data_IF_971920917956
#
_entry.id   IF_971920917956
#
_cell.length_a   1.000
_cell.length_b   1.000
_cell.length_c   1.000
_cell.angle_alpha   90.00
_cell.angle_beta   90.00
_cell.angle_gamma   90.00
#
_symmetry.space_group_name_H-M   'P 1'
#
loop_
_entity.id
_entity.type
_entity.pdbx_description
1 polymer ?
#
# COMPACT_ATOMS: atom_id res chain seq x y z
N UNK A 1 -9.30 -0.99 12.21
CA UNK A 1 -10.17 -0.48 10.89
C UNK A 1 -9.68 -0.79 9.51
N UNK A 2 -10.94 -1.10 8.86
CA UNK A 2 -10.81 -1.54 7.20
C UNK A 2 -10.15 -0.59 6.67
N UNK A 3 -8.72 -0.74 6.10
CA UNK A 3 -8.53 0.69 4.61
C UNK A 3 -9.44 0.35 3.76
N UNK A 4 -9.78 1.64 2.75
CA UNK A 4 -10.49 2.19 2.19
C UNK A 4 -9.46 2.55 1.06
N UNK A 5 -10.16 2.25 -0.37
CA UNK A 5 -9.71 3.40 -1.34
C UNK A 5 -9.53 4.77 -1.39
N UNK A 6 -9.68 5.24 0.08
CA UNK A 6 -9.78 6.26 0.27
C UNK A 6 -7.85 7.18 0.50
N UNK A 7 -7.26 7.71 -0.56
CA UNK A 7 -6.02 8.48 -0.39
C UNK A 7 -6.14 9.26 1.21
N UNK A 8 -5.21 9.10 2.00
CA UNK A 8 -4.98 9.62 2.65
C UNK A 8 -4.39 11.02 2.63
N UNK A 9 -5.21 12.16 2.41
CA UNK A 9 -5.03 13.68 2.09
C UNK A 9 -4.54 14.48 3.13
N UNK A 10 -4.11 14.29 4.31
CA UNK A 10 -3.60 14.90 5.66
C UNK A 10 -2.37 15.40 4.55
N UNK A 11 -2.79 17.11 4.71
CA UNK A 11 -1.40 17.79 4.30
C UNK A 11 -0.24 17.68 5.45
N UNK A 12 1.35 17.74 5.15
CA UNK A 12 2.58 18.03 5.36
C UNK A 12 2.44 19.67 5.91
N UNK A 13 2.80 19.77 7.07
CA UNK A 13 3.17 20.69 7.77
C UNK A 13 4.58 21.29 7.19
N UNK A 14 4.56 22.86 6.80
CA UNK A 14 6.38 23.29 6.43
C UNK A 14 6.78 23.66 7.68
N UNK A 15 7.85 23.77 7.37
CA UNK A 15 9.00 24.15 8.50
C UNK A 15 9.36 25.68 8.70
N UNK A 16 9.00 26.50 9.68
CA UNK A 16 8.75 28.23 9.90
C UNK A 16 10.45 28.33 9.61
N UNK A 17 10.80 29.68 9.31
CA UNK A 17 12.01 29.68 9.35
C UNK A 17 12.31 30.33 10.63
N UNK A 18 13.99 29.53 10.95
CA UNK A 18 14.43 29.91 12.33
C UNK A 18 14.36 31.36 12.73
N UNK A 19 14.42 31.35 14.00
CA UNK A 19 14.68 32.98 14.77
C UNK A 19 16.39 33.67 13.91
N UNK A 20 16.50 34.26 13.65
CA UNK A 20 17.49 35.02 13.33
C UNK A 20 19.01 35.33 14.35
N UNK A 21 19.82 34.72 13.75
CA UNK A 21 20.88 34.57 14.73
C UNK A 21 21.43 36.09 15.13
N UNK A 22 20.81 37.19 14.39
CA UNK A 22 21.54 38.42 14.80
C UNK A 22 20.69 38.69 16.45
N UNK A 23 19.32 37.86 16.52
CA UNK A 23 18.72 38.14 18.40
C UNK A 23 19.74 38.15 19.28
N UNK A 24 20.43 36.68 18.87
CA UNK A 24 21.22 35.96 20.16
C UNK A 24 22.74 37.09 20.05
N UNK A 25 22.90 37.52 18.87
CA UNK A 25 24.56 38.06 18.96
C UNK A 25 24.03 39.47 19.99
N UNK A 26 22.74 40.22 19.23
CA UNK A 26 22.52 41.22 20.27
C UNK A 26 22.04 40.99 21.63
N UNK A 27 21.49 39.88 22.30
CA UNK A 27 21.53 39.46 23.35
C UNK A 27 23.11 39.80 24.09
N UNK A 28 23.79 38.80 23.49
CA UNK A 28 25.12 38.49 24.45
C UNK A 28 25.92 39.49 24.16
N UNK A 29 25.81 40.32 23.32
CA UNK A 29 26.24 41.82 23.02
C UNK A 29 25.81 43.06 24.18
N UNK A 30 24.36 43.00 24.24
CA UNK A 30 23.87 43.74 25.24
C UNK A 30 23.93 43.45 26.94
N UNK A 31 23.54 42.43 27.01
CA UNK A 31 23.98 41.40 28.62
C UNK A 31 25.61 41.31 28.92
N UNK A 32 26.85 41.40 28.09
CA UNK A 32 27.63 41.32 27.98
C UNK A 32 28.16 42.64 28.88
N UNK A 33 27.71 43.72 27.54
CA UNK A 33 28.41 45.19 28.13
C UNK A 33 28.17 45.38 29.70
N UNK A 34 26.22 45.21 29.72
CA UNK A 34 25.97 45.71 30.96
C UNK A 34 26.25 44.28 32.38
N UNK A 35 26.63 43.50 31.99
CA UNK A 35 27.91 42.79 32.56
C UNK A 35 29.04 43.27 33.63
N UNK A 36 29.56 43.48 32.47
CA UNK A 36 30.78 44.35 33.09
C UNK A 36 30.27 45.97 33.41
N UNK A 37 30.01 46.68 32.88
CA UNK A 37 29.52 47.75 33.44
C UNK A 37 28.99 47.68 35.26
N UNK A 38 27.74 46.77 34.87
CA UNK A 38 26.92 46.61 36.78
C UNK A 38 28.74 46.08 37.59
N UNK A 39 29.62 45.22 37.30
CA UNK A 39 30.44 44.80 37.79
C UNK A 39 31.59 45.77 38.25
N UNK A 40 32.02 46.56 37.12
CA UNK A 40 33.00 47.67 37.50
C UNK A 40 32.27 48.65 38.31
N UNK A 41 30.99 48.98 38.25
CA UNK A 41 30.40 50.37 38.76
C UNK A 41 30.46 49.82 40.21
N UNK A 42 29.95 48.56 40.49
CA UNK A 42 29.74 47.85 41.91
C UNK A 42 30.73 47.38 42.81
N UNK A 43 32.32 47.46 41.87
CA UNK A 43 33.43 46.70 42.79
C UNK A 43 34.13 47.81 43.92
N UNK A 44 34.45 46.83 44.63
CA UNK A 44 34.28 47.93 45.97
C UNK A 44 36.18 48.06 45.71
N UNK A 45 36.31 49.43 46.21
CA UNK A 45 37.22 49.90 46.15
C UNK A 45 38.73 49.37 47.06
N UNK A 46 39.86 49.36 46.36
CA UNK A 46 40.76 48.26 46.85
C UNK A 46 40.93 46.62 46.94
N UNK A 47 40.17 45.96 46.43
CA UNK A 47 40.11 45.01 45.71
C UNK A 47 40.87 44.55 44.42
N UNK A 48 42.02 43.66 43.99
CA UNK A 48 42.16 43.48 43.26
C UNK A 48 41.31 43.44 41.90
N UNK A 49 41.75 43.72 40.79
CA UNK A 49 40.75 43.79 38.99
C UNK A 49 40.95 42.32 38.60
N UNK A 50 42.35 41.88 38.81
CA UNK A 50 42.70 40.87 38.47
C UNK A 50 42.61 39.12 39.19
N UNK A 51 41.58 39.21 39.98
CA UNK A 51 40.70 38.66 40.70
C UNK A 51 39.59 37.27 39.83
N UNK A 52 39.68 36.26 40.42
CA UNK A 52 38.66 35.47 39.85
C UNK A 52 37.45 35.61 40.10
N UNK A 53 37.11 36.17 40.98
CA UNK A 53 35.87 36.93 41.50
C UNK A 53 35.18 37.95 40.51
N UNK A 54 36.08 38.75 40.54
CA UNK A 54 35.78 39.82 38.80
C UNK A 54 35.33 39.20 37.75
N UNK A 55 36.68 38.07 37.30
CA UNK A 55 36.03 37.45 36.51
C UNK A 55 34.87 36.54 36.07
N UNK A 56 34.80 36.16 36.98
CA UNK A 56 33.01 35.43 37.47
C UNK A 56 32.05 36.70 37.05
N UNK A 57 32.32 37.39 37.66
CA UNK A 57 31.04 38.60 37.40
C UNK A 57 31.03 39.51 36.12
N UNK A 58 32.31 39.63 35.74
CA UNK A 58 32.10 40.78 34.43
C UNK A 58 31.84 39.84 33.19
N UNK A 59 32.42 38.55 33.48
CA UNK A 59 32.44 38.02 32.03
C UNK A 59 31.60 36.25 32.40
N UNK A 60 31.60 35.54 33.36
CA UNK A 60 31.28 34.12 33.27
C UNK A 60 29.32 34.06 33.21
N UNK A 61 29.35 34.95 34.51
CA UNK A 61 27.96 35.00 34.81
C UNK A 61 27.08 36.10 33.54
N UNK A 62 27.35 37.08 32.83
CA UNK A 62 26.82 37.89 32.00
C UNK A 62 26.76 36.25 31.06
N UNK A 63 27.82 35.69 30.76
CA UNK A 63 27.91 34.97 29.63
C UNK A 63 26.57 33.77 29.74
N UNK A 64 26.59 33.31 31.02
CA UNK A 64 25.62 32.33 31.65
C UNK A 64 24.21 32.51 31.06
N UNK A 65 23.71 33.95 31.97
CA UNK A 65 22.83 34.69 31.13
C UNK A 65 22.27 35.00 29.76
N UNK A 66 23.20 34.69 29.21
CA UNK A 66 22.99 35.40 27.45
C UNK A 66 22.38 33.80 26.90
N UNK A 67 23.35 33.01 27.30
CA UNK A 67 23.18 31.70 27.16
C UNK A 67 21.85 30.97 27.27
N UNK A 68 21.55 31.20 28.31
CA UNK A 68 19.73 30.67 28.89
C UNK A 68 18.92 31.86 28.28
N UNK A 69 19.20 33.19 27.62
CA UNK A 69 18.40 33.83 26.86
C UNK A 69 18.67 33.62 25.50
N UNK A 70 19.40 32.95 24.45
CA UNK A 70 19.23 32.59 23.36
C UNK A 70 18.71 31.60 23.53
N UNK A 71 18.81 30.15 24.51
CA UNK A 71 18.14 28.88 24.72
C UNK A 71 16.58 29.27 24.79
N UNK A 72 16.10 30.41 25.19
CA UNK A 72 14.70 30.63 25.45
C UNK A 72 14.57 31.29 24.24
N UNK A 73 14.98 32.07 23.32
CA UNK A 73 14.06 32.42 21.94
C UNK A 73 14.58 31.43 20.91
N UNK A 74 14.94 30.08 21.06
CA UNK A 74 15.23 29.09 20.14
C UNK A 74 14.19 27.64 20.59
N UNK A 75 13.96 27.89 21.60
CA UNK A 75 13.02 26.57 22.33
C UNK A 75 11.51 26.46 21.78
N UNK A 76 11.04 27.40 21.65
CA UNK A 76 9.40 27.75 20.72
C UNK A 76 9.50 26.90 18.97
N UNK A 77 11.24 27.63 19.02
CA UNK A 77 11.07 26.89 17.41
C UNK A 77 11.34 25.57 17.38
N UNK A 78 12.45 24.99 18.24
CA UNK A 78 12.69 23.88 18.26
C UNK A 78 11.35 23.03 18.84
N UNK A 79 10.78 23.27 19.43
CA UNK A 79 9.12 22.79 20.00
C UNK A 79 8.40 22.77 18.67
N UNK A 80 8.22 23.35 17.70
CA UNK A 80 7.87 23.52 16.83
C UNK A 80 8.42 22.41 15.12
N UNK A 81 9.83 22.10 15.21
CA UNK A 81 10.22 21.43 14.75
C UNK A 81 9.97 20.39 14.81
N UNK A 82 9.95 19.72 16.34
CA UNK A 82 9.63 18.63 16.76
C UNK A 82 8.01 18.17 16.51
N UNK A 83 7.06 18.73 16.62
CA UNK A 83 5.56 18.57 16.04
C UNK A 83 5.43 18.39 14.58
N UNK A 84 6.48 18.97 13.99
CA UNK A 84 6.14 19.53 12.12
C UNK A 84 7.14 18.21 11.87
N UNK A 85 8.54 17.51 12.67
CA UNK A 85 8.87 16.14 12.06
C UNK A 85 8.23 14.64 12.29
N UNK A 86 7.21 14.97 13.52
CA UNK A 86 6.62 14.03 14.00
C UNK A 86 5.18 13.73 13.09
N UNK A 87 4.71 14.78 12.92
CA UNK A 87 3.18 15.01 11.63
C UNK A 87 3.67 14.56 10.92
N UNK A 88 4.56 15.34 10.27
CA UNK A 88 4.92 14.51 8.62
C UNK A 88 5.21 13.17 8.72
N UNK A 89 6.04 12.44 9.64
CA UNK A 89 6.39 11.09 9.90
C UNK A 89 5.43 10.23 9.64
N UNK A 90 3.97 10.84 10.70
CA UNK A 90 2.74 10.26 10.31
C UNK A 90 2.18 10.28 9.13
N UNK A 91 2.23 11.77 8.47
CA UNK A 91 1.87 11.98 6.85
C UNK A 91 2.32 10.14 6.27
N UNK A 92 3.30 10.40 6.16
CA UNK A 92 4.22 9.61 5.47
C UNK A 92 3.74 8.06 5.94
N UNK A 93 3.64 7.93 6.91
CA UNK A 93 3.70 6.66 7.25
C UNK A 93 2.17 5.81 7.39
N UNK A 94 1.04 6.82 7.45
CA UNK A 94 -0.08 6.55 6.76
C UNK A 94 -0.05 6.16 4.95
N UNK A 95 0.32 7.15 4.46
CA UNK A 95 0.47 6.90 3.01
C UNK A 95 1.28 5.88 2.45
N UNK A 96 2.44 5.22 3.44
CA UNK A 96 3.20 4.37 2.35
C UNK A 96 2.06 2.82 3.40
N UNK A 97 1.60 2.90 4.63
CA UNK A 97 0.64 1.99 4.59
C UNK A 97 -0.64 1.89 3.56
N UNK A 98 -1.08 3.13 3.76
CA UNK A 98 -2.19 2.71 2.24
C UNK A 98 -1.63 1.93 0.83
N UNK A 99 -0.44 2.57 0.55
CA UNK A 99 -0.04 2.01 -0.78
C UNK A 99 0.53 0.53 -0.53
N UNK A 100 0.53 0.41 0.59
CA UNK A 100 1.08 -1.42 0.91
C UNK A 100 0.09 -1.83 0.91
N UNK A 101 -1.19 -1.49 1.31
CA UNK A 101 -2.53 -2.23 1.31
C UNK A 101 -3.28 -1.87 -0.06
N UNK A 102 -2.88 -1.39 -0.61
CA UNK A 102 -3.43 -0.86 -2.00
C UNK A 102 -3.02 -2.12 -3.02
N UNK A 103 -1.73 -1.84 -2.63
CA UNK A 103 -0.35 -2.83 -3.55
C UNK A 103 -0.91 -4.40 -3.18
N UNK A 104 -1.75 -4.79 -2.05
CA UNK A 104 -1.57 -6.35 -2.13
C UNK A 104 -1.84 -6.90 -3.08
N UNK A 105 -1.48 -8.28 -3.65
CA UNK A 105 -1.67 -8.79 -4.67
C UNK A 105 -1.67 -10.14 -4.79
N UNK A 106 -2.33 -11.14 -5.54
CA UNK A 106 -2.92 -12.44 -5.51
C UNK A 106 -1.51 -13.16 -6.66
N UNK A 107 -0.98 -13.85 -6.82
CA UNK A 107 0.16 -14.73 -7.26
C UNK A 107 -0.23 -15.63 -8.71
N UNK A 108 -0.66 -15.05 -9.57
CA UNK A 108 -0.49 -16.11 -10.79
C UNK A 108 0.24 -16.93 -11.34
N UNK A 109 0.48 -18.25 -10.61
CA UNK A 109 1.43 -19.19 -10.87
C UNK A 109 1.39 -19.81 -12.95
N UNK A 110 -0.38 -20.01 -13.23
CA UNK A 110 -0.46 -20.69 -14.00
C UNK A 110 -1.62 -20.12 -14.80
N UNK A 111 -2.35 -19.96 -16.16
CA UNK A 111 -3.89 -19.80 -16.22
C UNK A 111 -3.40 -20.29 -17.64
N UNK A 112 -5.09 -20.55 -17.84
CA UNK A 112 -5.20 -20.78 -19.42
C UNK A 112 -7.27 -20.08 -19.39
N UNK A 113 -7.27 -20.00 -20.57
CA UNK A 113 -9.06 -20.05 -21.22
C UNK A 113 -9.17 -20.24 -22.36
N UNK A 114 -10.72 -21.11 -22.21
CA UNK A 114 -10.85 -21.43 -23.21
C UNK A 114 -12.11 -20.56 -23.94
N UNK A 115 -12.14 -20.02 -25.13
CA UNK A 115 -12.81 -18.98 -25.77
C UNK A 115 -13.45 -19.72 -27.19
N UNK A 116 -14.81 -19.30 -27.44
CA UNK A 116 -14.74 -19.75 -29.29
C UNK A 116 -14.21 -19.32 -30.34
N UNK A 117 -13.18 -18.26 -29.89
CA UNK A 117 -11.87 -18.59 -30.70
C UNK A 117 -10.93 -18.31 -30.46
N UNK A 118 -9.41 -19.86 -30.67
CA UNK A 118 -8.73 -19.91 -30.30
C UNK A 118 -7.84 -18.91 -29.84
N UNK A 119 -6.59 -18.79 -29.11
CA UNK A 119 -5.33 -17.69 -28.92
C UNK A 119 -5.77 -16.01 -28.82
N UNK A 120 -7.26 -16.14 -28.25
CA UNK A 120 -8.37 -14.81 -28.20
C UNK A 120 -7.21 -13.61 -27.42
N UNK A 121 -6.35 -14.07 -26.70
CA UNK A 121 -5.20 -12.78 -26.17
C UNK A 121 -4.38 -12.27 -27.09
N UNK A 122 -4.12 -13.41 -27.99
CA UNK A 122 -3.10 -12.91 -28.85
C UNK A 122 -3.51 -12.33 -30.02
N UNK A 123 -4.36 -12.69 -30.66
CA UNK A 123 -5.02 -12.19 -31.58
C UNK A 123 -6.01 -10.94 -31.27
N UNK A 124 -6.28 -10.54 -30.07
CA UNK A 124 -6.69 -9.48 -29.37
C UNK A 124 -5.47 -8.25 -29.45
N UNK A 125 -4.41 -8.76 -29.13
CA UNK A 125 -3.11 -7.77 -29.50
C UNK A 125 -2.54 -7.60 -30.38
N UNK A 126 -3.23 -8.63 -31.88
CA UNK A 126 -2.55 -8.30 -33.27
C UNK A 126 -1.31 -9.22 -33.18
N UNK A 127 -1.03 -10.02 -32.13
CA UNK A 127 0.83 -11.07 -32.07
C UNK A 127 0.12 -12.15 -33.66
N UNK A 128 -0.98 -12.77 -33.03
CA UNK A 128 -1.32 -13.93 -34.41
C UNK A 128 -2.73 -13.49 -34.97
N UNK A 129 -2.33 -12.42 -35.90
CA UNK A 129 -3.75 -12.00 -36.55
C UNK A 129 -4.51 -11.27 -36.03
N UNK A 130 -6.12 -11.31 -36.88
CA UNK A 130 -6.81 -10.24 -35.72
C UNK A 130 -8.00 -11.19 -35.19
N UNK A 131 -8.13 -10.37 -34.16
CA UNK A 131 -9.76 -11.07 -33.71
C UNK A 131 -10.99 -10.99 -34.54
N UNK A 132 -11.80 -12.14 -34.55
CA UNK A 132 -13.08 -12.10 -35.23
C UNK A 132 -14.26 -10.96 -34.12
N UNK A 133 -15.08 -10.49 -34.86
CA UNK A 133 -16.08 -9.95 -34.54
C UNK A 133 -17.55 -10.07 -34.68
N UNK A 134 -17.70 -10.54 -33.38
CA UNK A 134 -18.91 -11.13 -33.27
C UNK A 134 -20.15 -10.43 -32.01
N UNK A 135 -20.17 -9.02 -32.32
CA UNK A 135 -21.13 -8.01 -31.13
C UNK A 135 -22.43 -9.18 -31.17
N UNK A 136 -22.84 -9.64 -29.66
CA UNK A 136 -24.09 -9.76 -29.22
C UNK A 136 -24.12 -11.30 -29.95
N UNK A 137 -23.70 -11.74 -30.83
CA UNK A 137 -23.60 -13.41 -31.14
C UNK A 137 -23.37 -14.07 -29.92
N UNK A 138 -23.99 -15.42 -29.39
CA UNK A 138 -23.82 -16.48 -29.13
C UNK A 138 -23.10 -17.71 -29.44
N UNK A 139 -21.87 -18.07 -29.41
CA UNK A 139 -21.22 -18.99 -29.77
C UNK A 139 -20.71 -20.02 -28.82
N UNK A 140 -20.85 -21.02 -29.38
CA UNK A 140 -19.99 -22.37 -28.67
C UNK A 140 -18.50 -22.55 -28.60
N UNK A 141 -18.01 -23.20 -27.34
CA UNK A 141 -16.89 -23.34 -27.41
C UNK A 141 -16.63 -24.62 -28.68
N UNK A 142 -15.52 -24.14 -29.66
CA UNK A 142 -15.28 -25.53 -30.73
C UNK A 142 -14.60 -26.84 -29.56
N UNK A 143 -14.97 -28.10 -30.40
CA UNK A 143 -14.35 -29.06 -29.90
C UNK A 143 -14.84 -29.93 -28.94
N UNK A 144 -15.58 -29.12 -28.10
CA UNK A 144 -16.76 -30.00 -26.96
C UNK A 144 -17.68 -31.19 -27.16
N UNK A 145 -17.53 -31.12 -28.41
CA UNK A 145 -18.38 -32.55 -28.56
C UNK A 145 -17.66 -33.79 -27.72
N UNK A 146 -18.34 -34.41 -26.86
CA UNK A 146 -17.87 -35.47 -25.89
C UNK A 146 -18.22 -36.71 -27.01
N UNK A 147 -17.02 -37.83 -26.52
CA UNK A 147 -17.37 -38.91 -26.91
C UNK A 147 -18.43 -39.35 -26.51
N UNK A 148 -19.23 -40.62 -26.84
CA UNK A 148 -20.52 -41.26 -26.39
C UNK A 148 -20.11 -42.02 -24.77
N UNK A 149 -21.06 -41.12 -24.19
CA UNK A 149 -20.72 -41.13 -22.55
C UNK A 149 -19.88 -40.64 -21.70
N UNK A 150 -19.27 -39.44 -22.56
CA UNK A 150 -18.55 -38.38 -21.28
C UNK A 150 -19.64 -36.54 -21.37
N UNK A 151 -19.56 -36.01 -20.67
CA UNK A 151 -20.28 -35.08 -20.49
C UNK A 151 -19.33 -33.94 -20.96
N UNK A 152 -19.92 -32.93 -21.75
CA UNK A 152 -19.24 -31.83 -22.49
C UNK A 152 -18.73 -30.98 -21.10
N UNK A 153 -18.87 -31.21 -20.02
CA UNK A 153 -18.71 -30.43 -18.53
C UNK A 153 -16.94 -31.00 -18.69
N UNK A 154 -17.00 -32.36 -18.64
CA UNK A 154 -15.66 -33.19 -17.82
C UNK A 154 -14.87 -32.98 -19.39
N UNK A 155 -14.97 -32.91 -20.06
CA UNK A 155 -14.29 -32.41 -21.70
C UNK A 155 -13.65 -31.32 -21.36
N UNK A 156 -14.06 -30.34 -20.91
CA UNK A 156 -13.23 -28.61 -20.83
C UNK A 156 -12.96 -29.10 -19.50
N UNK A 157 -13.33 -29.54 -18.03
CA UNK A 157 -12.46 -30.11 -17.19
C UNK A 157 -11.19 -30.30 -17.48
N UNK A 158 -11.40 -31.55 -18.15
CA UNK A 158 -9.84 -32.22 -18.47
C UNK A 158 -9.18 -31.31 -19.41
N UNK A 159 -9.38 -30.61 -20.39
CA UNK A 159 -8.36 -29.55 -21.32
C UNK A 159 -7.78 -28.72 -19.92
N UNK A 160 -9.01 -28.62 -19.03
CA UNK A 160 -8.36 -27.51 -17.97
C UNK A 160 -7.35 -27.39 -17.60
N UNK A 161 -7.50 -28.50 -16.88
CA UNK A 161 -6.76 -29.41 -15.50
C UNK A 161 -5.49 -30.01 -16.25
N UNK A 162 -5.17 -30.60 -17.53
CA UNK A 162 -4.22 -31.42 -17.84
C UNK A 162 -2.96 -30.25 -17.84
N UNK A 163 -3.15 -28.67 -18.05
CA UNK A 163 -1.92 -27.93 -18.02
C UNK A 163 -1.64 -27.79 -16.69
N UNK A 164 -2.17 -28.24 -16.16
CA UNK A 164 -1.76 -27.86 -14.45
C UNK A 164 -1.67 -29.03 -13.83
N UNK A 165 -1.54 -29.98 -14.04
CA UNK A 165 -0.99 -31.13 -13.55
C UNK A 165 -0.20 -31.33 -13.27
N UNK A 166 0.67 -31.52 -14.11
CA UNK A 166 2.26 -31.60 -13.31
C UNK A 166 2.72 -30.62 -12.21
N UNK A 167 2.40 -29.16 -11.91
CA UNK A 167 2.37 -28.27 -11.38
C UNK A 167 1.69 -28.90 -10.36
N UNK A 168 0.20 -29.37 -9.92
CA UNK A 168 0.08 -29.67 -9.13
C UNK A 168 0.49 -31.20 -8.40
N UNK A 169 0.48 -31.83 -9.03
CA UNK A 169 1.49 -33.23 -8.21
C UNK A 169 2.98 -32.87 -7.85
N UNK A 170 3.57 -31.64 -7.90
CA UNK A 170 4.81 -31.09 -7.50
C UNK A 170 4.63 -30.31 -6.35
N UNK A 171 3.60 -29.44 -6.06
CA UNK A 171 3.16 -28.71 -5.16
C UNK A 171 2.37 -29.61 -4.04
N UNK A 172 1.95 -30.42 -4.22
CA UNK A 172 1.43 -31.67 -3.50
C UNK A 172 2.47 -32.35 -2.57
N UNK A 173 3.33 -32.88 -3.79
CA UNK A 173 4.66 -33.81 -3.03
C UNK A 173 5.68 -32.50 -2.04
N UNK A 174 5.93 -31.56 -2.20
CA UNK A 174 6.12 -30.46 -1.65
C UNK A 174 5.42 -30.18 -0.16
N UNK A 175 4.33 -30.79 0.33
CA UNK A 175 3.74 -30.61 1.27
C UNK A 175 2.79 -29.29 1.14
N UNK A 176 2.55 -29.08 0.34
CA UNK A 176 1.54 -27.73 -0.15
C UNK A 176 -0.05 -28.07 -0.03
N UNK A 177 -1.09 -27.06 0.86
CA UNK A 177 -2.43 -27.37 0.70
C UNK A 177 -2.91 -26.94 -0.35
N UNK A 178 -3.60 -27.24 -0.93
CA UNK A 178 -4.06 -27.16 -2.48
C UNK A 178 -6.06 -27.08 -2.19
N UNK A 179 -6.41 -25.65 -2.53
CA UNK A 179 -7.83 -25.73 -2.86
C UNK A 179 -8.51 -25.38 -4.30
N UNK A 180 -9.22 -26.01 -4.59
CA UNK A 180 -10.03 -26.56 -5.76
C UNK A 180 -12.06 -25.38 -5.21
N UNK A 181 -11.58 -24.47 -6.23
CA UNK A 181 -12.81 -24.00 -6.53
C UNK A 181 -13.33 -23.98 -7.86
N UNK A 182 -14.75 -25.05 -7.85
CA UNK A 182 -15.26 -24.66 -8.79
C UNK A 182 -16.44 -24.09 -9.45
N UNK A 183 -16.35 -22.92 -10.24
CA UNK A 183 -17.35 -21.57 -10.72
C UNK A 183 -18.42 -22.40 -11.65
N UNK A 184 -19.56 -22.93 -11.56
CA UNK A 184 -20.46 -23.54 -12.35
C UNK A 184 -22.32 -23.21 -11.71
N UNK A 185 -22.85 -23.35 -13.05
CA UNK A 185 -24.20 -23.18 -12.87
C UNK A 185 -24.91 -24.40 -11.80
N UNK A 186 -24.83 -25.77 -11.56
CA UNK A 186 -24.81 -26.45 -10.89
C UNK A 186 -23.75 -27.05 -9.93
N UNK A 187 -24.17 -27.30 -8.97
CA UNK A 187 -23.49 -28.32 -7.71
C UNK A 187 -23.42 -28.97 -7.94
N UNK A 188 -23.69 -30.15 -8.96
CA UNK A 188 -23.60 -31.37 -8.93
C UNK A 188 -22.08 -31.64 -10.21
N UNK A 189 -21.77 -30.55 -10.54
CA UNK A 189 -20.87 -30.36 -11.55
C UNK A 189 -19.36 -30.81 -10.77
N UNK A 190 -19.40 -30.70 -9.52
CA UNK A 190 -18.49 -31.08 -8.47
C UNK A 190 -18.38 -32.66 -8.34
N UNK A 191 -19.28 -33.53 -9.05
CA UNK A 191 -18.77 -34.98 -8.96
C UNK A 191 -18.07 -35.04 -10.16
N UNK A 192 -18.45 -34.41 -11.24
CA UNK A 192 -17.81 -34.77 -12.44
C UNK A 192 -16.41 -34.21 -12.39
N UNK A 193 -16.27 -32.97 -11.41
CA UNK A 193 -14.99 -32.32 -11.23
C UNK A 193 -14.10 -33.72 -10.47
N UNK A 194 -14.35 -33.89 -9.92
CA UNK A 194 -13.96 -35.15 -8.69
C UNK A 194 -13.81 -36.47 -9.90
N UNK A 195 -14.33 -36.52 -10.56
CA UNK A 195 -14.11 -37.98 -11.50
C UNK A 195 -12.97 -37.63 -12.18
N UNK A 196 -13.18 -36.41 -13.22
CA UNK A 196 -11.98 -36.10 -13.91
C UNK A 196 -10.79 -35.88 -13.23
N UNK A 197 -10.74 -34.98 -12.05
CA UNK A 197 -9.30 -34.99 -10.78
C UNK A 197 -8.70 -36.69 -10.66
N UNK A 198 -9.90 -37.48 -10.24
CA UNK A 198 -9.08 -39.12 -10.37
C UNK A 198 -8.74 -39.60 -11.47
N UNK A 199 -9.33 -39.17 -12.51
CA UNK A 199 -8.95 -39.84 -13.30
C UNK A 199 -7.34 -39.54 -14.35
N UNK A 200 -6.81 -38.03 -13.81
CA UNK A 200 -5.57 -37.29 -14.05
C UNK A 200 -4.48 -37.86 -13.30
N UNK A 201 -5.21 -38.82 -12.02
CA UNK A 201 -4.21 -39.09 -11.04
C UNK A 201 -3.66 -37.75 -10.29
N UNK A 202 -4.48 -36.54 -9.72
CA UNK A 202 -4.36 -35.30 -8.80
C UNK A 202 -4.35 -35.62 -7.41
N UNK A 203 -3.67 -34.70 -6.81
CA UNK A 203 -3.55 -34.83 -5.79
C UNK A 203 -4.81 -35.39 -4.89
N UNK A 204 -4.43 -36.56 -3.77
CA UNK A 204 -5.71 -36.64 -3.45
C UNK A 204 -6.09 -35.72 -1.81
N UNK A 205 -5.40 -35.62 -1.20
CA UNK A 205 -5.30 -34.28 -0.22
C UNK A 205 -6.04 -33.16 -0.25
N UNK A 206 -6.55 -32.82 -1.63
CA UNK A 206 -7.80 -31.41 -1.84
C UNK A 206 -8.88 -31.52 -1.54
N UNK A 207 -9.43 -30.11 -1.34
CA UNK A 207 -10.00 -29.57 -0.66
C UNK A 207 -11.23 -28.88 -2.54
N UNK A 208 -12.57 -29.47 -2.26
CA UNK A 208 -12.86 -29.14 -3.13
C UNK A 208 -14.55 -28.39 -2.71
N UNK A 209 -14.49 -27.04 -3.19
CA UNK A 209 -15.36 -26.03 -3.12
C UNK A 209 -15.97 -25.84 -4.29
N UNK A 210 -17.25 -26.00 -4.26
CA UNK A 210 -18.27 -25.46 -5.82
C UNK A 210 -18.88 -24.06 -5.54
N UNK A 211 -19.06 -23.24 -6.04
CA UNK A 211 -19.80 -21.50 -5.90
C UNK A 211 -20.40 -21.20 -7.05
N UNK A 212 -21.67 -21.09 -6.98
CA UNK A 212 -22.49 -20.26 -7.62
C UNK A 212 -21.83 -19.12 -8.45
N UNK A 213 -22.16 -18.72 -9.67
CA UNK A 213 -21.83 -17.16 -10.66
C UNK A 213 -22.00 -16.08 -9.48
N UNK A 214 -23.21 -16.40 -8.84
CA UNK A 214 -23.99 -14.84 -8.37
C UNK A 214 -23.25 -14.99 -6.76
N UNK A 215 -22.57 -15.65 -5.95
CA UNK A 215 -22.22 -16.08 -4.91
C UNK A 215 -20.35 -14.70 -4.77
N UNK A 216 -21.11 -13.81 -3.73
CA UNK A 216 -19.77 -12.90 -3.44
C UNK A 216 -18.46 -13.57 -3.34
N UNK A 217 -18.59 -14.93 -2.69
CA UNK A 217 -17.38 -15.59 -1.88
C UNK A 217 -16.47 -16.25 -3.44
N UNK A 218 -16.64 -16.22 -4.63
CA UNK A 218 -16.06 -16.44 -6.05
C UNK A 218 -15.57 -14.93 -6.00
N UNK A 219 -15.75 -14.00 -5.38
CA UNK A 219 -14.96 -12.84 -6.10
C UNK A 219 -13.40 -12.79 -5.07
N UNK A 220 -12.61 -12.29 -6.40
CA UNK A 220 -11.17 -11.85 -6.25
C UNK A 220 -11.30 -11.52 -5.35
N UNK A 221 -11.88 -10.22 -4.94
CA UNK A 221 -12.02 -9.32 -3.71
C UNK A 221 -11.86 -9.61 -2.36
N UNK A 222 -12.53 -10.84 -2.43
CA UNK A 222 -12.08 -11.39 -0.69
C UNK A 222 -10.96 -12.27 -0.53
N UNK A 223 -10.14 -12.25 -1.47
CA UNK A 223 -8.73 -13.00 -1.65
C UNK A 223 -8.05 -12.18 -0.70
N UNK A 224 -7.95 -10.68 -0.78
CA UNK A 224 -7.06 -9.91 -0.71
C UNK A 224 -6.59 -9.62 0.77
N UNK A 225 -8.35 -9.67 1.76
CA UNK A 225 -8.19 -9.12 2.80
C UNK A 225 -8.72 -10.73 4.16
N UNK A 226 -8.69 -12.04 3.60
CA UNK A 226 -8.64 -13.21 4.35
C UNK A 226 -7.68 -14.11 4.64
N UNK A 227 -7.26 -14.57 6.00
CA UNK A 227 -5.80 -15.29 5.93
C UNK A 227 -6.84 -16.38 5.92
N UNK A 228 -5.48 -16.93 4.87
CA UNK A 228 -5.74 -17.96 4.01
C UNK A 228 -5.07 -19.53 4.68
N UNK A 229 -6.72 -20.28 4.41
CA UNK A 229 -6.15 -21.53 5.16
C UNK A 229 -5.28 -22.70 3.61
N UNK A 230 -4.72 -21.83 2.42
CA UNK A 230 -4.84 -22.98 1.86
C UNK A 230 -3.10 -22.52 1.52
N UNK A 231 -2.22 -23.09 0.83
CA UNK A 231 -0.94 -22.67 0.25
C UNK A 231 -1.12 -22.02 -1.58
N UNK A 232 -1.74 -22.53 -2.54
CA UNK A 232 -2.78 -22.70 -3.36
C UNK A 232 -3.90 -22.91 -3.55
N UNK A 233 -4.63 -22.51 -4.78
CA UNK A 233 -5.79 -22.01 -4.97
C UNK A 233 -5.83 -22.22 -6.62
N UNK A 234 -6.46 -23.50 -7.12
CA UNK A 234 -6.80 -23.36 -8.16
C UNK A 234 -8.88 -23.22 -8.30
N UNK A 235 -8.88 -21.99 -9.26
CA UNK A 235 -10.47 -21.88 -9.61
C UNK A 235 -10.52 -22.18 -11.15
N UNK A 236 -11.41 -22.75 -11.47
CA UNK A 236 -12.14 -23.09 -12.40
C UNK A 236 -13.90 -22.87 -12.14
N UNK A 237 -13.51 -21.44 -13.64
CA UNK A 237 -15.02 -21.30 -13.47
C UNK A 237 -15.51 -21.48 -15.34
N UNK A 238 -16.56 -22.48 -15.47
CA UNK A 238 -17.05 -23.00 -17.03
C UNK A 238 -18.38 -22.57 -16.93
N UNK A 239 -18.95 -22.02 -17.86
CA UNK A 239 -19.99 -21.22 -18.34
C UNK A 239 -20.08 -21.61 -19.70
N UNK A 240 -20.84 -23.22 -19.91
CA UNK A 240 -21.36 -24.21 -20.59
C UNK A 240 -22.84 -24.24 -21.24
N UNK A 241 -23.08 -23.90 -22.48
CA UNK A 241 -24.86 -23.84 -22.60
C UNK A 241 -25.06 -25.47 -21.81
N UNK A 242 -26.58 -25.30 -21.32
CA UNK A 242 -27.45 -26.71 -21.08
C UNK A 242 -28.06 -27.51 -22.25
N UNK A 243 -28.09 -28.73 -21.96
CA UNK A 243 -28.90 -29.09 -22.99
C UNK A 243 -30.50 -29.11 -22.98
N UNK A 244 -31.21 -28.55 -23.96
CA UNK A 244 -32.55 -27.99 -23.94
C UNK A 244 -32.88 -27.02 -23.34
N UNK A 245 -32.05 -25.72 -23.06
CA UNK A 245 -32.31 -24.18 -22.61
C UNK A 245 -31.44 -23.51 -23.46
N UNK A 246 -32.32 -22.35 -23.60
CA UNK A 246 -32.14 -21.63 -24.44
C UNK A 246 -30.53 -20.69 -24.20
N UNK A 247 -29.53 -20.49 -25.01
CA UNK A 247 -28.34 -19.98 -24.56
C UNK A 247 -28.74 -18.35 -24.53
N UNK A 248 -28.20 -18.12 -23.60
CA UNK A 248 -28.27 -17.11 -23.32
C UNK A 248 -26.82 -15.97 -23.28
N UNK A 249 -26.10 -16.66 -23.56
CA UNK A 249 -24.52 -16.23 -23.74
C UNK A 249 -23.57 -17.03 -24.08
N UNK A 250 -22.06 -16.51 -24.46
CA UNK A 250 -21.43 -17.29 -25.30
C UNK A 250 -20.21 -18.30 -24.49
N UNK A 251 -20.44 -19.40 -24.98
CA UNK A 251 -19.45 -20.14 -23.76
C UNK A 251 -18.06 -20.16 -23.62
N UNK A 252 -17.48 -19.95 -22.06
CA UNK A 252 -16.45 -20.01 -21.95
C UNK A 252 -15.80 -20.42 -20.82
N UNK A 253 -14.87 -21.07 -20.65
CA UNK A 253 -14.34 -21.63 -19.24
C UNK A 253 -12.47 -21.07 -18.91
N UNK A 254 -12.57 -20.67 -18.12
CA UNK A 254 -11.39 -20.61 -17.38
C UNK A 254 -10.42 -21.42 -15.90
N UNK A 255 -9.41 -21.61 -16.19
CA UNK A 255 -8.58 -21.99 -14.79
C UNK A 255 -7.25 -20.69 -14.93
N UNK A 256 -7.41 -20.80 -13.49
CA UNK A 256 -6.04 -20.09 -12.87
C UNK A 256 -5.55 -20.87 -11.60
N UNK A 257 -4.41 -21.13 -11.56
CA UNK A 257 -3.66 -21.40 -10.22
C UNK A 257 -2.96 -20.39 -9.34
N UNK A 258 -3.44 -19.95 -8.20
CA UNK A 258 -3.19 -19.06 -7.61
C UNK A 258 -2.22 -19.31 -6.74
N UNK A 259 -1.25 -18.64 -6.11
CA UNK A 259 -1.10 -18.80 -4.58
C UNK A 259 -0.79 -17.32 -3.92
N UNK A 260 -0.22 -17.09 -2.76
CA UNK A 260 0.02 -15.83 -2.48
C UNK A 260 1.25 -15.24 -2.09
N UNK A 261 1.76 -14.31 -1.77
CA UNK A 261 3.21 -13.54 -2.43
C UNK A 261 4.31 -14.20 -1.48
N UNK A 262 3.59 -14.65 -0.41
CA UNK A 262 4.66 -15.03 0.68
C UNK A 262 4.98 -16.35 -0.01
N UNK A 263 4.13 -17.63 -0.29
CA UNK A 263 4.31 -19.02 -0.78
C UNK A 263 5.05 -18.60 -2.32
N UNK A 264 4.78 -18.30 -2.89
CA UNK A 264 5.45 -17.30 -4.52
C UNK A 264 7.06 -17.16 -4.24
N UNK A 265 7.33 -16.23 -2.96
CA UNK A 265 8.52 -15.84 -2.54
C UNK A 265 9.20 -17.64 -1.96
N UNK A 266 8.69 -18.27 -1.28
CA UNK A 266 9.43 -19.01 -0.59
C UNK A 266 10.13 -20.37 -1.85
N UNK A 267 9.38 -20.41 -2.69
CA UNK A 267 9.38 -21.06 -4.03
C UNK A 267 10.31 -20.66 -5.26
N UNK A 268 11.14 -19.55 -5.35
CA UNK A 268 11.70 -19.07 -5.93
C UNK A 268 12.18 -19.65 -7.04
N UNK A 269 12.83 -20.78 -6.99
CA UNK A 269 13.53 -21.72 -7.42
C UNK A 269 12.39 -22.45 -8.23
N UNK A 270 11.74 -22.70 -8.05
CA UNK A 270 10.60 -23.99 -8.61
C UNK A 270 9.60 -23.46 -9.63
N UNK A 271 9.03 -22.11 -8.94
CA UNK A 271 7.31 -21.36 -9.36
C UNK A 271 8.57 -20.05 -10.14
N UNK A 272 7.81 -20.05 -11.21
CA UNK A 272 7.98 -18.83 -12.21
C UNK A 272 6.52 -18.32 -12.31
N UNK A 273 6.16 -17.39 -11.71
CA UNK A 273 5.20 -16.66 -11.20
C UNK A 273 4.71 -15.98 -12.92
N UNK A 274 3.55 -16.22 -13.97
CA UNK A 274 2.99 -15.65 -14.90
C UNK A 274 3.05 -14.16 -14.78
N UNK A 275 1.90 -14.10 -13.79
CA UNK A 275 1.71 -12.73 -13.10
C UNK A 275 1.19 -12.27 -12.05
N UNK A 276 1.10 -10.92 -11.58
CA UNK A 276 0.64 -10.59 -10.26
C UNK A 276 -0.91 -9.89 -10.82
N UNK A 277 -2.00 -10.02 -9.30
CA UNK A 277 -3.34 -9.66 -9.69
C UNK A 277 -3.74 -8.79 -8.78
N UNK A 278 -3.70 -7.43 -8.64
CA UNK A 278 -3.42 -6.43 -7.70
C UNK A 278 -4.74 -6.18 -7.50
N UNK A 279 -4.67 -5.64 -6.05
CA UNK A 279 -5.84 -5.04 -5.56
C UNK A 279 -7.11 -4.32 -6.53
N UNK A 280 -8.38 -4.73 -7.24
CA UNK A 280 -9.18 -4.29 -7.62
C UNK A 280 -9.82 -2.37 -6.99
N UNK A 281 -10.28 -1.77 -7.48
CA UNK A 281 -10.66 -0.60 -7.08
C UNK A 281 -12.24 -0.56 -7.79
N UNK A 282 -13.27 -0.58 -7.01
CA UNK A 282 -14.78 -0.65 -7.92
C UNK A 282 -15.22 0.55 -7.16
N UNK A 283 -16.09 1.94 -8.47
CA UNK A 283 -16.34 2.49 -8.39
C UNK A 283 -17.63 3.03 -9.11
N UNK A 284 -18.66 3.51 -9.02
CA UNK A 284 -19.99 4.01 -10.18
C UNK A 284 -19.39 4.87 -11.04
N UNK A 285 -20.28 4.80 -12.40
CA UNK A 285 -19.56 5.24 -13.83
C UNK A 285 -19.11 6.60 -13.92
N UNK A 286 -19.61 7.54 -12.98
CA UNK A 286 -19.26 8.68 -13.03
C UNK A 286 -18.18 9.01 -11.94
N UNK A 287 -17.50 8.51 -11.48
CA UNK A 287 -16.10 8.47 -10.40
C UNK A 287 -15.13 7.48 -11.18
N UNK A 288 -14.77 7.19 -12.27
CA UNK A 288 -13.91 6.10 -12.98
C UNK A 288 -13.10 6.96 -13.31
N UNK A 289 -12.84 8.23 -13.40
CA UNK A 289 -11.77 9.22 -13.58
C UNK A 289 -10.86 9.27 -12.16
N UNK A 290 -11.76 9.16 -11.34
CA UNK A 290 -10.76 9.51 -9.66
C UNK A 290 -10.60 8.56 -9.13
N UNK A 291 -11.53 7.24 -9.60
CA UNK A 291 -10.92 5.80 -9.58
C UNK A 291 -9.80 5.46 -9.53
N UNK A 292 -9.62 5.73 -11.27
CA UNK A 292 -8.44 5.25 -11.84
C UNK A 292 -7.45 6.27 -11.68
N UNK A 293 -7.56 7.86 -11.14
CA UNK A 293 -6.36 8.28 -10.64
C UNK A 293 -5.67 7.93 -9.34
N UNK A 294 -6.76 7.66 -8.35
CA UNK A 294 -6.41 6.95 -7.25
C UNK A 294 -5.35 5.36 -7.05
N UNK A 295 -5.92 4.15 -8.71
CA UNK A 295 -5.20 3.16 -8.59
C UNK A 295 -3.81 3.61 -9.07
N UNK A 296 -4.00 4.60 -10.02
CA UNK A 296 -2.49 5.05 -10.10
C UNK A 296 -1.82 5.68 -9.33
N UNK A 297 -2.15 6.16 -8.34
CA UNK A 297 -1.32 6.79 -7.04
C UNK A 297 -1.21 5.90 -6.51
N UNK A 298 -1.88 4.63 -6.36
CA UNK A 298 -1.14 3.57 -5.70
C UNK A 298 0.20 2.83 -5.70
N UNK A 299 0.24 3.49 -6.96
CA UNK A 299 1.77 3.00 -7.75
C UNK A 299 1.74 1.09 -7.51
N UNK A 300 0.75 0.42 -8.02
CA UNK A 300 1.15 -1.22 -8.13
C UNK A 300 1.75 -1.43 -8.82
N UNK A 301 1.93 -0.77 -9.90
CA UNK A 301 2.76 -1.10 -11.04
C UNK A 301 3.56 0.29 -11.45
N UNK A 302 4.56 0.01 -12.19
CA UNK A 302 5.30 1.66 -12.66
C UNK A 302 4.36 2.08 -14.12
N UNK A 303 3.33 2.93 -13.92
CA UNK A 303 2.89 3.55 -14.92
C UNK A 303 3.44 3.25 -16.29
N UNK A 304 4.38 3.97 -16.86
CA UNK A 304 5.16 3.52 -17.42
C UNK A 304 4.73 1.75 -18.41
N UNK A 305 4.78 1.13 -17.48
CA UNK A 305 4.68 -0.12 -17.53
C UNK A 305 3.07 -0.91 -18.17
N UNK A 306 2.05 -0.23 -17.65
CA UNK A 306 0.93 -0.53 -18.64
C UNK A 306 0.93 -0.22 -19.72
N UNK A 307 0.43 -1.21 -20.45
CA UNK A 307 0.33 -1.12 -22.23
C UNK A 307 -0.71 -1.06 -22.90
N UNK A 308 -1.70 -2.28 -21.91
CA UNK A 308 -3.03 -3.02 -22.54
C UNK A 308 -3.97 -2.30 -21.58
N UNK A 309 -5.44 -1.96 -22.17
CA UNK A 309 -6.39 -2.05 -21.43
C UNK A 309 -7.51 -3.10 -22.26
N UNK A 310 -8.07 -3.61 -21.27
CA UNK A 310 -9.28 -4.63 -21.16
C UNK A 310 -10.69 -4.37 -20.80
N UNK A 311 -11.46 -4.56 -21.71
CA UNK A 311 -12.62 -4.48 -21.43
C UNK A 311 -13.67 -5.39 -21.68
N UNK A 312 -14.45 -5.87 -20.42
CA UNK A 312 -15.21 -7.18 -20.88
C UNK A 312 -16.88 -6.75 -19.76
N UNK A 313 -18.23 -6.64 -20.55
CA UNK A 313 -19.52 -7.10 -19.49
C UNK A 313 -19.47 -5.63 -18.86
N UNK A 314 -18.92 -4.61 -19.75
CA UNK A 314 -19.57 -3.16 -19.65
C UNK A 314 -20.56 -2.70 -20.40
N UNK A 315 -21.17 -1.97 -19.77
CA UNK A 315 -22.39 -0.95 -20.22
C UNK A 315 -22.04 0.20 -21.07
N UNK A 316 -23.32 0.18 -22.03
CA UNK A 316 -22.49 1.38 -22.80
C UNK A 316 -22.19 2.61 -22.38
N UNK A 317 -23.07 2.93 -21.18
CA UNK A 317 -22.25 4.56 -20.23
C UNK A 317 -21.09 3.81 -19.57
N UNK A 318 -20.89 2.77 -19.06
CA UNK A 318 -19.93 2.46 -18.27
C UNK A 318 -18.51 2.20 -19.25
N UNK A 319 -18.40 1.54 -20.37
CA UNK A 319 -17.84 1.73 -21.19
C UNK A 319 -16.98 2.99 -22.00
N UNK A 320 -18.01 3.80 -22.03
CA UNK A 320 -18.01 5.53 -22.42
C UNK A 320 -17.16 6.23 -21.19
N UNK A 321 -17.63 5.39 -20.16
CA UNK A 321 -16.96 6.94 -18.88
C UNK A 321 -15.55 5.93 -18.93
N UNK A 322 -15.37 4.72 -18.45
CA UNK A 322 -13.62 3.96 -18.62
C UNK A 322 -12.83 4.58 -19.85
N UNK A 323 -13.44 5.18 -20.66
CA UNK A 323 -12.27 5.34 -22.42
C UNK A 323 -12.20 6.95 -22.06
N UNK A 324 -13.56 7.45 -21.86
CA UNK A 324 -12.98 8.82 -20.94
C UNK A 324 -11.71 8.81 -19.89
N UNK A 325 -12.16 8.93 -18.80
CA UNK A 325 -11.25 7.80 -18.33
C UNK A 325 -9.38 7.84 -17.77
N UNK A 326 -9.46 6.80 -19.21
CA UNK A 326 -8.35 6.35 -19.47
C UNK A 326 -7.21 7.79 -20.50
N UNK A 327 -8.33 8.24 -20.92
CA UNK A 327 -7.84 9.49 -22.07
C UNK A 327 -7.62 11.17 -21.24
N UNK A 328 -8.49 11.03 -19.84
CA UNK A 328 -8.61 11.83 -19.00
C UNK A 328 -7.10 12.34 -18.17
N UNK A 329 -6.81 10.73 -17.77
CA UNK A 329 -5.59 10.91 -17.26
C UNK A 329 -3.98 10.36 -18.21
N UNK A 330 -4.58 11.31 -19.25
CA UNK A 330 -3.29 10.67 -20.38
C UNK A 330 -2.72 9.58 -20.38
N UNK A 331 -3.17 8.28 -19.88
CA UNK A 331 -2.56 7.05 -20.88
C UNK A 331 -2.97 6.72 -22.11
N UNK A 332 -1.79 6.84 -23.16
CA UNK A 332 -1.83 5.97 -24.49
C UNK A 332 -2.18 4.91 -24.41
N UNK A 333 -3.09 4.11 -24.24
CA UNK A 333 -2.98 2.22 -24.16
C UNK A 333 -4.47 2.12 -25.37
N UNK A 334 -4.24 0.87 -26.03
CA UNK A 334 -4.99 0.46 -27.41
C UNK A 334 -5.56 -0.41 -25.70
N UNK A 335 -6.99 -0.05 -26.54
CA UNK A 335 -8.13 -0.99 -25.88
C UNK A 335 -8.83 -2.08 -26.23
N UNK A 336 -8.63 -2.91 -25.85
CA UNK A 336 -9.39 -4.19 -26.65
C UNK A 336 -10.77 -4.40 -25.72
N UNK A 337 -11.67 -4.81 -26.75
CA UNK A 337 -13.17 -5.33 -26.36
C UNK A 337 -13.22 -7.02 -26.23
N UNK A 338 -12.83 -7.44 -25.25
CA UNK A 338 -13.32 -8.40 -25.21
C UNK A 338 -14.80 -9.65 -25.58
N UNK A 339 -15.38 -8.66 -25.38
CA UNK A 339 -17.14 -9.02 -25.71
C UNK A 339 -17.21 -8.87 -27.30
N UNK A 340 -16.80 -7.87 -28.17
CA UNK A 340 -16.66 -7.69 -29.22
C UNK A 340 -16.39 -9.04 -30.07
N UNK A 341 -15.28 -9.73 -29.63
CA UNK A 341 -14.78 -10.81 -29.75
C UNK A 341 -15.62 -12.35 -29.58
N UNK A 342 -16.31 -12.34 -28.46
CA UNK A 342 -16.52 -14.24 -28.15
C UNK A 342 -18.15 -13.52 -27.78
N UNK A 343 -18.48 -12.46 -28.25
CA UNK A 343 -20.20 -12.26 -28.56
C UNK A 343 -20.44 -11.96 -27.22
N UNK A 344 -22.01 -12.46 -26.98
CA UNK A 344 -22.19 -11.79 -25.52
C UNK A 344 -21.92 -12.58 -24.29
N UNK A 345 -21.60 -12.16 -23.69
CA UNK A 345 -20.51 -11.66 -22.31
C UNK A 345 -21.96 -13.06 -21.02
N UNK A 346 -20.95 -13.31 -20.60
CA UNK A 346 -22.09 -14.08 -19.21
C UNK A 346 -20.68 -14.72 -17.61
N UNK A 347 -21.42 -14.93 -16.93
CA UNK A 347 -20.55 -14.79 -15.50
C UNK A 347 -18.69 -15.13 -15.67
N UNK A 348 -18.54 -15.62 -16.64
CA UNK A 348 -16.86 -15.85 -16.13
C UNK A 348 -16.48 -14.59 -16.79
N UNK A 349 -17.01 -13.69 -17.47
CA UNK A 349 -16.46 -12.92 -18.18
C UNK A 349 -15.80 -11.68 -17.06
N UNK A 350 -16.06 -12.47 -16.01
CA UNK A 350 -15.28 -11.54 -14.66
C UNK A 350 -13.94 -11.97 -14.18
N UNK A 351 -13.49 -13.39 -15.19
CA UNK A 351 -12.21 -14.01 -15.00
C UNK A 351 -11.51 -14.35 -15.45
N UNK A 352 -12.09 -13.86 -17.16
CA UNK A 352 -11.49 -14.39 -18.61
C UNK A 352 -11.11 -13.45 -18.87
N UNK A 353 -10.76 -11.86 -18.83
CA UNK A 353 -9.76 -10.96 -18.93
C UNK A 353 -8.49 -10.61 -18.27
N UNK A 354 -8.94 -11.68 -17.19
CA UNK A 354 -7.27 -11.58 -15.95
C UNK A 354 -6.71 -12.65 -16.63
N UNK A 355 -7.28 -13.93 -17.17
CA UNK A 355 -6.79 -14.64 -17.52
C UNK A 355 -6.51 -14.61 -18.18
N UNK A 356 -6.65 -13.74 -19.67
CA UNK A 356 -6.21 -13.38 -20.73
C UNK A 356 -5.34 -12.33 -20.67
N UNK A 357 -4.98 -11.68 -19.74
CA UNK A 357 -4.43 -10.51 -19.45
C UNK A 357 -2.79 -11.07 -19.05
N UNK A 358 -3.08 -12.00 -18.31
CA UNK A 358 -1.87 -12.84 -17.45
C UNK A 358 -1.33 -13.07 -18.27
N UNK A 359 -2.10 -14.42 -19.55
CA UNK A 359 -0.88 -15.09 -20.43
C UNK A 359 -0.28 -13.90 -21.24
N UNK A 360 -1.20 -12.45 -21.48
CA UNK A 360 0.01 -11.62 -22.48
C UNK A 360 0.94 -11.18 -21.36
N UNK A 361 0.74 -10.39 -19.63
CA UNK A 361 2.19 -10.43 -19.25
C UNK A 361 3.05 -11.84 -19.31
N UNK A 362 2.79 -12.60 -19.42
CA UNK A 362 3.73 -13.74 -19.67
C UNK A 362 4.91 -13.95 -20.77
N UNK A 363 3.75 -13.40 -21.93
CA UNK A 363 4.15 -13.58 -23.47
C UNK A 363 5.27 -11.95 -23.19
N UNK A 364 5.27 -11.29 -22.44
CA UNK A 364 6.09 -9.56 -22.43
C UNK A 364 5.76 -8.75 -22.89
N UNK A 365 4.24 -8.66 -22.43
CA UNK A 365 3.22 -7.34 -23.16
C UNK A 365 3.10 -6.52 -22.46
N UNK A 366 3.74 -6.44 -21.24
CA UNK A 366 3.55 -5.24 -19.91
C UNK A 366 2.59 -5.09 -19.37
N UNK A 367 2.76 -4.77 -18.21
CA UNK A 367 0.97 -4.69 -17.71
C UNK A 367 0.02 -4.54 -18.05
N UNK A 368 -1.04 -4.88 -17.93
CA UNK A 368 -2.45 -4.94 -18.41
C UNK A 368 -3.65 -4.30 -17.40
N UNK A 369 -4.33 -3.22 -18.00
CA UNK A 369 -5.37 -2.62 -16.63
C UNK A 369 -6.75 -3.00 -17.42
N UNK A 370 -7.49 -3.94 -16.74
CA UNK A 370 -8.73 -4.58 -16.65
C UNK A 370 -9.93 -3.87 -16.10
N UNK A 371 -10.83 -3.58 -16.82
CA UNK A 371 -11.99 -2.61 -16.63
C UNK A 371 -13.35 -3.73 -16.82
N UNK A 372 -14.04 -4.19 -15.82
CA UNK A 372 -14.86 -4.98 -15.67
C UNK A 372 -16.36 -4.50 -14.59
N UNK A 373 -17.49 -5.13 -14.93
CA UNK A 373 -18.55 -4.91 -13.77
C UNK A 373 -18.69 -6.08 -12.57
N UNK A 374 -18.84 -5.14 -11.47
CA UNK A 374 -18.65 -5.95 -10.16
C UNK A 374 -20.04 -5.20 -9.17
N UNK A 375 -20.88 -5.94 -9.03
CA UNK A 375 -21.99 -5.50 -8.48
C UNK A 375 -22.73 -4.14 -8.77
N UNK A 376 -23.10 -3.85 -10.44
CA UNK A 376 -23.76 -2.77 -10.44
C UNK A 376 -22.65 -1.31 -10.65
N UNK A 377 -20.89 -1.88 -10.38
CA UNK A 377 -20.11 -0.75 -10.14
C UNK A 377 -19.13 -1.01 -11.78
N UNK A 378 -18.22 -0.29 -12.10
CA UNK A 378 -16.65 -0.18 -13.01
C UNK A 378 -16.02 -0.93 -11.97
N UNK A 379 -15.46 -2.20 -12.04
CA UNK A 379 -14.17 -2.44 -11.22
C UNK A 379 -12.84 -2.55 -12.70
N UNK A 380 -12.09 -1.31 -11.92
CA UNK A 380 -10.50 -1.72 -12.17
C UNK A 380 -9.38 -2.39 -11.66
N UNK A 381 -8.67 -3.05 -12.34
CA UNK A 381 -7.79 -4.03 -11.62
C UNK A 381 -6.61 -4.14 -12.99
N UNK A 382 -5.32 -4.31 -11.78
CA UNK A 382 -4.08 -4.25 -13.04
C UNK A 382 -3.27 -5.85 -12.50
N UNK A 383 -3.06 -6.19 -13.62
CA UNK A 383 -2.33 -6.94 -13.71
C UNK A 383 -0.87 -7.06 -14.31
N UNK A 384 0.21 -7.89 -13.77
CA UNK A 384 1.84 -6.85 -14.32
C UNK A 384 2.62 -8.05 -13.42
N UNK A 385 4.23 -7.96 -13.45
CA UNK A 385 4.80 -8.42 -13.05
C UNK A 385 6.10 -7.55 -12.54
N UNK A 386 6.01 -6.05 -12.35
CA UNK A 386 6.17 -5.67 -11.71
C UNK A 386 6.02 -4.69 -10.55
N UNK A 387 6.42 -4.85 -9.11
CA UNK A 387 6.33 -3.72 -8.23
C UNK A 387 6.99 -2.90 -7.90
N UNK A 388 6.42 -1.51 -7.72
CA UNK A 388 7.20 -0.42 -7.04
C UNK A 388 7.21 -0.55 -6.02
N UNK A 389 8.03 -0.23 -4.90
CA UNK A 389 8.80 -0.63 -3.55
C UNK A 389 8.00 0.40 -3.27
N UNK A 390 7.34 0.49 -2.03
CA UNK A 390 7.15 1.26 -0.76
C UNK A 390 8.08 1.34 -0.29
N UNK A 391 8.80 2.98 -0.13
CA UNK A 391 9.60 3.32 0.59
C UNK A 391 9.29 3.01 1.82
N UNK A 392 10.50 2.93 2.58
CA UNK A 392 10.51 2.78 4.31
C UNK A 392 10.31 4.23 4.51
N UNK A 393 9.51 3.98 5.52
CA UNK A 393 9.35 5.52 6.27
C UNK A 393 10.40 5.63 7.57
N UNK A 394 11.36 6.51 7.69
CA UNK A 394 12.65 6.22 8.65
C UNK A 394 11.71 7.54 10.11
N UNK A 395 11.68 6.95 10.64
CA UNK A 395 10.75 7.65 11.94
C UNK A 395 12.27 9.43 12.26
N UNK A 396 13.39 9.12 11.60
CA UNK A 396 14.30 10.56 11.49
C UNK A 396 14.75 9.94 12.62
N UNK A 397 15.77 10.90 12.86
CA UNK A 397 16.38 11.38 14.11
C UNK A 397 15.37 11.80 15.07
N UNK A 398 14.25 10.97 15.64
CA UNK A 398 13.59 11.80 16.75
C UNK A 398 14.65 12.25 17.69
N UNK A 399 14.33 13.74 17.67
CA UNK A 399 15.34 14.93 18.88
C UNK A 399 14.73 14.44 19.99
N UNK A 400 15.06 13.70 21.16
CA UNK A 400 14.57 13.69 22.08
C UNK A 400 15.08 14.46 23.07
N UNK A 401 15.58 15.11 22.96
CA UNK A 401 16.29 16.57 23.61
C UNK A 401 16.63 17.80 23.22
N UNK A 402 15.80 18.70 23.77
CA UNK A 402 15.85 19.92 23.11
C UNK A 402 17.02 20.58 23.39
N UNK A 403 17.85 20.92 22.40
CA UNK A 403 19.12 21.68 22.57
C UNK A 403 19.00 22.90 23.66
N UNK A 404 18.38 23.82 22.90
CA UNK A 404 17.86 25.09 23.42
C UNK A 404 17.88 24.90 25.04
N UNK A 405 16.22 23.90 25.43
CA UNK A 405 15.87 23.75 26.90
C UNK A 405 17.51 22.79 27.78
N UNK A 406 18.59 22.23 27.08
CA UNK A 406 19.81 21.64 27.58
C UNK A 406 20.48 22.85 27.73
N UNK A 407 21.03 23.88 27.12
CA UNK A 407 21.73 24.77 26.78
C UNK A 407 21.36 25.72 28.07
N UNK A 408 19.74 26.23 27.99
CA UNK A 408 18.73 27.05 28.93
C UNK A 408 19.32 26.34 30.58
N UNK A 409 19.11 25.34 30.69
CA UNK A 409 18.83 24.61 31.63
C UNK A 409 20.39 24.18 32.42
N UNK A 410 21.18 24.15 31.75
CA UNK A 410 22.80 23.60 32.01
C UNK A 410 23.67 25.05 31.95
N UNK A 411 22.95 26.28 31.84
CA UNK A 411 23.30 27.56 32.05
C UNK A 411 23.02 28.32 33.64
N UNK A 412 21.78 27.59 33.71
CA UNK A 412 20.93 27.93 34.89
C UNK A 412 21.26 27.24 36.05
N UNK A 413 21.87 25.67 36.06
CA UNK A 413 22.24 25.13 37.00
C UNK A 413 23.65 25.38 37.19
N UNK A 414 24.79 25.90 36.51
CA UNK A 414 25.72 26.59 36.61
C UNK A 414 25.86 27.76 37.47
N UNK A 415 24.99 28.66 36.59
CA UNK A 415 24.61 30.19 37.51
C UNK A 415 24.68 29.28 39.09
N UNK A 416 23.93 29.11 39.20
CA UNK A 416 23.04 28.75 40.91
C UNK A 416 23.96 27.63 41.48
N UNK A 417 25.06 26.92 40.96
CA UNK A 417 26.46 26.62 41.03
C UNK A 417 27.48 27.70 41.82
N UNK A 418 27.38 28.56 40.78
CA UNK A 418 28.60 29.45 41.19
C UNK A 418 27.74 30.28 42.47
N UNK A 419 26.83 30.89 42.44
CA UNK A 419 25.94 31.17 43.48
C UNK A 419 26.30 30.87 45.01
N UNK A 420 26.27 29.58 44.69
CA UNK A 420 26.08 28.92 46.48
C UNK A 420 27.92 28.72 46.64
N UNK A 421 28.43 28.80 45.53
CA UNK A 421 29.54 28.60 46.38
C UNK A 421 30.30 30.45 46.60
N UNK A 422 29.59 31.38 45.95
CA UNK A 422 30.24 32.73 46.54
C UNK A 422 29.07 33.18 47.84
N UNK A 423 28.37 32.27 48.49
CA UNK A 423 27.72 32.15 49.57
C UNK A 423 28.05 31.03 50.64
N UNK A 424 29.28 30.45 50.28
CA UNK A 424 29.81 28.96 50.65
C UNK A 424 28.76 27.99 51.67
N UNK A 425 28.10 27.47 50.31
CA UNK A 425 27.08 27.23 50.97
C UNK A 425 27.14 25.34 51.43
N UNK A 426 26.41 24.56 51.96
CA UNK A 426 27.24 23.16 51.98
C UNK A 426 27.08 22.65 51.06
N UNK A 427 27.73 21.39 50.84
CA UNK A 427 27.89 20.52 49.89
C UNK A 427 26.77 19.56 49.09
N UNK A 428 26.09 19.61 50.75
CA UNK A 428 24.06 18.94 49.75
C UNK A 428 23.79 19.83 48.81
N UNK A 429 23.88 21.51 48.45
CA UNK A 429 23.68 21.52 47.77
C UNK A 429 24.53 21.43 45.92
N UNK A 430 25.72 21.29 45.99
CA UNK A 430 26.14 20.95 44.80
C UNK A 430 25.15 19.50 44.29
N UNK A 431 25.13 18.30 45.58
CA UNK A 431 24.36 17.48 44.77
C UNK A 431 22.93 17.47 44.24
N UNK A 432 22.38 18.16 45.38
CA UNK A 432 21.51 18.89 44.57
C UNK A 432 21.13 19.49 43.03
N UNK A 433 22.07 20.16 42.77
CA UNK A 433 22.40 20.58 41.67
C UNK A 433 22.50 19.85 40.10
N UNK A 434 23.47 18.63 40.74
CA UNK A 434 23.60 17.63 39.98
C UNK A 434 22.18 16.75 39.62
N UNK A 435 21.98 16.66 40.99
CA UNK A 435 20.04 15.85 40.59
C UNK A 435 18.77 16.84 39.80
N UNK A 436 19.44 17.91 39.95
CA UNK A 436 18.49 19.02 39.15
C UNK A 436 18.77 18.95 37.71
N UNK A 437 19.99 18.70 36.99
CA UNK A 437 20.50 18.31 36.01
C UNK A 437 20.13 16.99 35.23
N UNK A 438 19.76 15.92 36.49
CA UNK A 438 19.24 14.59 36.06
C UNK A 438 17.83 14.90 35.67
N UNK A 439 17.27 15.55 36.84
CA UNK A 439 15.75 15.45 36.69
C UNK A 439 15.38 16.33 35.69
N UNK A 440 16.35 17.57 35.17
CA UNK A 440 16.14 18.14 33.85
C UNK A 440 16.22 16.81 32.44
N UNK A 441 17.08 16.50 32.50
CA UNK A 441 16.71 15.17 31.44
C UNK A 441 15.67 14.80 31.58
N UNK A 442 15.14 14.21 32.34
CA UNK A 442 14.17 13.11 32.93
C UNK A 442 12.56 13.61 32.38
N UNK A 443 12.59 14.95 32.54
CA UNK A 443 11.59 15.87 32.15
C UNK A 443 11.61 16.23 30.95
N UNK A 444 12.95 16.21 30.08
CA UNK A 444 12.75 16.63 28.73
C UNK A 444 11.80 15.45 27.97
N UNK A 445 12.45 14.00 28.22
CA UNK A 445 12.18 12.63 27.44
C UNK A 445 10.51 12.39 28.24
N UNK A 446 10.02 13.03 29.01
CA UNK A 446 8.60 12.36 29.40
C UNK A 446 8.30 13.75 28.46
N UNK A 447 8.32 15.23 28.37
CA UNK A 447 7.66 15.88 27.54
C UNK A 447 7.79 15.78 26.33
N UNK A 448 8.69 15.15 25.50
CA UNK A 448 9.00 15.27 24.26
C UNK A 448 7.66 13.82 23.78
N UNK A 449 8.03 12.51 24.95
CA UNK A 449 6.86 11.56 24.81
C UNK A 449 5.39 12.18 24.92
N UNK A 450 5.41 12.56 25.55
CA UNK A 450 3.57 14.08 25.92
C UNK A 450 3.55 14.83 24.56
N UNK A 451 4.73 14.99 24.25
CA UNK A 451 4.09 16.15 22.82
C UNK A 451 3.76 15.36 21.80
N UNK A 452 4.33 13.85 21.77
CA UNK A 452 4.41 13.40 20.71
C UNK A 452 3.08 12.42 20.68
N UNK A 453 2.91 12.28 21.31
CA UNK A 453 1.39 11.48 21.96
C UNK A 453 -0.05 12.63 21.81
N UNK A 454 0.14 13.89 22.18
CA UNK A 454 -0.49 14.96 21.56
C UNK A 454 -0.84 15.19 19.83
N UNK A 455 0.44 15.35 19.29
CA UNK A 455 0.47 15.16 18.24
C UNK A 455 -0.60 13.93 17.34
N UNK A 456 -0.21 12.86 17.73
CA UNK A 456 -0.95 11.67 17.09
C UNK A 456 -2.33 11.84 17.63
N UNK A 457 -2.96 11.99 18.80
CA UNK A 457 -4.23 11.78 18.76
C UNK A 457 -4.59 13.12 17.60
N UNK A 458 -4.18 14.20 17.54
CA UNK A 458 -4.26 14.99 16.96
C UNK A 458 -4.76 14.79 15.10
N UNK A 459 -3.88 14.15 14.75
CA UNK A 459 -3.11 13.58 13.57
C UNK A 459 -4.72 12.53 13.23
N UNK A 460 -4.83 11.30 14.19
CA UNK A 460 -5.94 10.49 13.82
C UNK A 460 -7.42 10.85 14.20
N UNK A 461 -7.44 12.18 15.03
CA UNK A 461 -9.01 12.69 15.19
C UNK A 461 -9.01 13.57 13.72
N UNK A 462 -7.82 14.64 12.89
CA UNK A 462 -7.89 15.10 11.73
C UNK A 462 -8.61 13.92 10.59
N UNK A 463 -7.63 12.83 10.37
CA UNK A 463 -7.98 11.69 9.56
C UNK A 463 -9.09 10.91 9.83
N UNK A 464 -10.33 11.05 10.68
CA UNK A 464 -11.28 10.32 11.20
C UNK A 464 -12.15 11.36 10.62
N UNK A 465 -11.70 12.49 10.92
CA UNK A 465 -12.98 13.97 10.35
C UNK A 465 -13.06 14.17 8.93
N UNK A 466 -11.89 13.65 8.09
CA UNK A 466 -11.68 13.72 6.76
C UNK A 466 -12.15 12.45 6.32
N UNK A 467 -12.26 11.61 6.56
CA UNK A 467 -13.01 10.05 6.47
C UNK A 467 -14.50 10.33 6.37
N UNK A 468 -14.87 10.97 7.45
CA UNK A 468 -16.62 11.25 7.71
C UNK A 468 -16.92 12.01 6.92
N UNK A 469 -16.08 12.88 6.35
CA UNK A 469 -16.90 14.26 5.18
C UNK A 469 -16.90 13.54 4.01
N UNK A 470 -16.69 12.27 3.29
CA UNK A 470 -16.53 11.92 2.17
C UNK A 470 -17.78 10.65 2.33
#
# INVERSE_FOLDING_TARGET
MSRTWTLPAVAEYQYGKPPSIWWCVLAVVVIQTAGVLITVFSWEQGKPVMSEPFFVRAFLLPLLVSGGVCAVIYSGYEDWIERVDWWNFLCRTERAAWRQWAQAHVVIVDSIALTPEPELGERLLGLEGSASINPGKILPLPQTEGSAGVSRLAVVLEQLMSRFSAGLVRHDASGHAIDVILQSTNKDDLAELRAVWKKLNLPDLVQFLWVPFDANEANIDTWFDKDRTSDFRLLLACQLHAECIEPVWSEAAVAMLLTSPRVAASLKATVLPQARLFRPIAMPSDSVVDGLETLLASEQTPRRRIRHAWMSDLLSRDRHATLGAIKDVSLELPVHDVDRAIGKPGPVNALLPQALAAQMVAHGQGAQLIASVSAQKVRLNLVGTELVPVPRVDAGYARLLSVSVTVGGSCSLVMMMVALNIINASQGWFWACIGGFVLLFLIQLGGSFLRRNLVEDDFFRQLRRMEARR
#
